data_IF_615433435554
#
_entry.id   IF_615433435554
#
_cell.length_a   1.000
_cell.length_b   1.000
_cell.length_c   1.000
_cell.angle_alpha   90.00
_cell.angle_beta   90.00
_cell.angle_gamma   90.00
#
_symmetry.space_group_name_H-M   'P 1'
#
loop_
_entity.id
_entity.type
_entity.pdbx_description
1 polymer ?
#
# COMPACT_ATOMS: atom_id res chain seq x y z
N UNK A 1 -25.31 -16.04 -1.40
CA UNK A 1 -23.93 -16.25 -0.89
C UNK A 1 -23.33 -14.86 -0.14
N UNK A 2 -23.12 -15.19 0.71
CA UNK A 2 -21.87 -13.31 1.29
C UNK A 2 -20.68 -13.55 0.18
N UNK A 3 -20.05 -12.78 -0.78
CA UNK A 3 -19.26 -12.56 -1.13
C UNK A 3 -17.79 -12.09 -0.48
N UNK A 4 -16.93 -12.09 -0.73
CA UNK A 4 -15.39 -11.78 -0.24
C UNK A 4 -14.23 -11.07 -1.28
N UNK A 5 -13.79 -9.99 -1.21
CA UNK A 5 -12.73 -9.29 -1.97
C UNK A 5 -11.98 -9.04 -1.34
N UNK A 6 -10.59 -10.15 -0.96
CA UNK A 6 -9.94 -10.13 -0.32
C UNK A 6 -8.37 -9.29 -1.08
N UNK A 7 -8.14 -8.53 -0.85
CA UNK A 7 -6.37 -7.93 -1.21
C UNK A 7 -5.34 -7.94 -0.45
N UNK A 8 -4.33 -8.08 -0.79
CA UNK A 8 -2.71 -7.97 0.34
C UNK A 8 -2.06 -6.51 -0.31
N UNK A 9 -1.70 -6.06 -0.03
CA UNK A 9 -0.44 -4.78 0.02
C UNK A 9 0.42 -5.26 0.34
N UNK A 10 1.50 -5.16 -0.53
CA UNK A 10 3.09 -5.60 -0.38
C UNK A 10 3.64 -4.29 -0.39
N UNK A 11 4.73 -4.31 0.32
CA UNK A 11 5.61 -2.45 -0.04
C UNK A 11 6.88 -2.72 1.02
N UNK A 12 7.61 -2.48 0.84
CA UNK A 12 8.68 -2.41 1.28
C UNK A 12 9.31 -0.86 1.10
N UNK A 13 9.59 -0.20 1.78
CA UNK A 13 10.47 1.46 1.58
C UNK A 13 12.00 1.32 1.06
N UNK A 14 12.56 2.47 0.58
CA UNK A 14 13.79 2.44 0.52
C UNK A 14 14.06 3.30 1.35
N UNK A 15 14.82 2.47 2.68
CA UNK A 15 15.29 3.26 4.09
C UNK A 15 16.16 3.84 4.00
N UNK A 16 16.29 5.23 4.07
CA UNK A 16 17.37 6.01 4.02
C UNK A 16 18.77 6.24 5.14
N UNK A 17 19.72 6.26 5.03
CA UNK A 17 20.95 6.20 5.74
C UNK A 17 20.88 7.06 7.15
N UNK A 18 21.25 7.02 8.17
CA UNK A 18 21.50 7.96 9.65
C UNK A 18 22.38 9.20 8.76
N UNK A 19 21.66 10.29 8.16
CA UNK A 19 22.82 10.68 7.32
C UNK A 19 22.76 12.30 8.11
N UNK A 20 24.02 12.55 8.47
CA UNK A 20 24.18 13.68 9.16
C UNK A 20 24.97 15.24 8.66
N UNK A 21 24.72 16.02 9.25
CA UNK A 21 25.45 17.38 8.99
C UNK A 21 26.65 17.02 8.50
N UNK A 22 27.61 16.01 8.88
CA UNK A 22 28.67 15.81 8.39
C UNK A 22 29.13 15.11 6.82
N UNK A 23 27.67 14.81 6.86
CA UNK A 23 27.94 14.06 5.35
C UNK A 23 27.58 15.12 3.80
N UNK A 24 27.22 16.39 4.66
CA UNK A 24 26.25 17.03 3.42
C UNK A 24 27.76 17.61 2.28
N UNK A 25 27.57 17.30 1.14
CA UNK A 25 28.69 18.23 0.05
C UNK A 25 29.37 17.07 -0.26
N UNK A 26 29.40 15.40 -0.07
CA UNK A 26 29.99 14.46 -0.47
C UNK A 26 29.38 13.76 -1.46
N UNK A 27 28.84 12.70 -1.74
CA UNK A 27 28.25 12.64 -2.84
C UNK A 27 26.87 11.78 -2.69
N UNK A 28 25.79 12.16 -3.60
CA UNK A 28 24.34 11.55 -2.86
C UNK A 28 24.17 10.09 -2.46
N UNK A 29 24.75 9.52 -1.98
CA UNK A 29 24.32 8.06 -1.62
C UNK A 29 23.10 8.24 -0.31
N UNK A 30 21.94 8.57 -0.06
CA UNK A 30 20.91 8.53 0.35
C UNK A 30 20.24 7.46 0.95
N UNK A 31 20.37 6.33 0.41
CA UNK A 31 19.60 5.07 0.89
C UNK A 31 20.50 4.15 1.54
N UNK A 32 20.26 3.15 2.44
CA UNK A 32 20.66 2.24 2.74
C UNK A 32 20.72 0.96 2.48
N UNK A 33 21.54 0.64 1.53
CA UNK A 33 21.63 -0.67 0.33
C UNK A 33 21.58 -1.78 1.11
N UNK A 34 22.36 -1.78 2.30
CA UNK A 34 22.51 -3.24 2.91
C UNK A 34 20.93 -3.69 3.61
N UNK A 35 20.82 -2.32 4.70
CA UNK A 35 19.89 -2.90 5.19
C UNK A 35 18.41 -3.04 4.38
N UNK A 36 18.00 -2.04 3.20
CA UNK A 36 17.12 -2.84 2.38
C UNK A 36 17.10 -3.61 1.61
N UNK A 37 18.26 -4.29 1.19
CA UNK A 37 18.01 -6.15 0.69
C UNK A 37 18.03 -6.77 1.52
N UNK A 38 18.76 -6.68 2.92
CA UNK A 38 18.60 -7.41 3.97
C UNK A 38 16.90 -8.12 4.54
N UNK A 39 16.24 -7.17 4.77
CA UNK A 39 14.88 -6.98 4.69
C UNK A 39 14.39 -7.56 4.08
N UNK A 40 14.16 -7.06 2.54
CA UNK A 40 13.99 -7.74 1.11
C UNK A 40 13.78 -9.28 1.54
N UNK A 41 15.43 -9.76 1.64
CA UNK A 41 15.79 -10.94 1.43
C UNK A 41 14.61 -11.76 2.47
N UNK A 42 14.83 -11.32 3.65
CA UNK A 42 13.95 -11.63 4.84
C UNK A 42 12.43 -11.92 5.27
N UNK A 43 11.79 -10.68 4.85
CA UNK A 43 10.91 -10.90 4.59
C UNK A 43 10.38 -11.51 3.02
N UNK A 44 11.01 -11.73 1.98
CA UNK A 44 10.78 -12.73 0.65
C UNK A 44 10.97 -14.00 1.17
N UNK A 45 11.45 -14.39 2.32
CA UNK A 45 11.47 -15.96 2.55
C UNK A 45 10.47 -16.48 3.78
N UNK A 46 10.22 -15.66 4.59
CA UNK A 46 9.40 -15.28 5.42
C UNK A 46 7.75 -15.25 4.88
N UNK A 47 7.63 -14.55 4.34
CA UNK A 47 6.52 -14.22 3.97
C UNK A 47 6.05 -14.57 2.32
N UNK A 48 6.75 -13.66 1.55
CA UNK A 48 6.37 -13.58 0.27
C UNK A 48 6.33 -15.11 -0.39
N UNK A 49 7.71 -15.61 -0.64
CA UNK A 49 7.04 -17.05 -1.57
C UNK A 49 6.55 -18.02 -0.24
N UNK A 50 6.80 -18.40 0.97
CA UNK A 50 5.71 -19.82 1.46
C UNK A 50 4.29 -18.98 1.29
N UNK A 51 3.76 -17.81 1.97
CA UNK A 51 2.29 -17.51 0.89
C UNK A 51 1.72 -17.62 -0.38
N UNK A 52 2.77 -16.88 -1.01
CA UNK A 52 2.49 -16.97 -3.02
C UNK A 52 2.19 -18.49 -3.21
N UNK A 53 3.17 -19.65 -2.38
CA UNK A 53 3.27 -21.05 -2.41
C UNK A 53 1.45 -21.76 -1.84
N UNK A 54 1.28 -21.09 -0.69
CA UNK A 54 0.02 -21.73 -0.32
C UNK A 54 -1.24 -21.17 -1.15
N UNK A 55 -1.03 -19.92 -1.67
CA UNK A 55 -2.11 -19.10 -2.38
C UNK A 55 -2.22 -20.03 -3.49
N UNK A 56 -1.15 -20.06 -4.71
CA UNK A 56 -0.97 -20.89 -5.84
C UNK A 56 -1.40 -22.68 -5.50
N UNK A 57 -1.30 -23.03 -4.71
CA UNK A 57 -1.93 -24.56 -4.14
C UNK A 57 -3.52 -23.76 -3.78
N UNK A 58 -3.67 -23.59 -3.19
CA UNK A 58 -5.14 -23.24 -2.63
C UNK A 58 -6.04 -23.31 -3.80
N UNK A 59 -5.69 -22.22 -5.34
CA UNK A 59 -6.11 -21.83 -6.11
C UNK A 59 -5.94 -23.25 -7.00
N UNK A 60 -5.45 -23.86 -7.63
CA UNK A 60 -5.33 -25.28 -8.28
C UNK A 60 -6.11 -26.08 -7.39
N UNK A 61 -6.29 -26.45 -6.33
CA UNK A 61 -6.77 -27.72 -5.41
C UNK A 61 -8.42 -26.82 -5.46
N UNK A 62 -9.00 -25.79 -5.62
CA UNK A 62 -10.81 -25.19 -5.51
C UNK A 62 -10.58 -24.76 -7.14
N UNK A 63 -9.56 -25.14 -8.06
CA UNK A 63 -9.95 -24.96 -9.22
C UNK A 63 -10.71 -23.69 -9.65
N UNK A 64 -9.78 -22.90 -9.30
CA UNK A 64 -9.78 -21.07 -9.32
C UNK A 64 -11.45 -20.64 -8.54
N UNK A 65 -12.07 -21.90 -7.97
CA UNK A 65 -13.08 -21.06 -6.76
C UNK A 65 -12.29 -19.95 -5.95
N UNK A 66 -10.91 -19.96 -5.91
CA UNK A 66 -10.74 -19.19 -4.76
C UNK A 66 -9.51 -18.23 -5.18
N UNK A 67 -10.53 -16.86 -5.09
CA UNK A 67 -9.71 -15.65 -5.57
C UNK A 67 -9.52 -14.46 -4.92
N UNK A 68 -8.12 -13.76 -5.01
CA UNK A 68 -7.88 -12.35 -4.28
C UNK A 68 -7.08 -11.55 -5.38
N UNK A 69 -6.28 -10.72 -4.84
CA UNK A 69 -5.67 -9.89 -4.87
C UNK A 69 -4.52 -9.00 -4.68
N UNK A 70 -3.83 -7.79 -5.10
CA UNK A 70 -2.44 -7.76 -4.75
C UNK A 70 -2.23 -6.15 -5.16
N UNK A 71 -1.63 -5.67 -4.19
CA UNK A 71 -1.36 -3.98 -4.72
C UNK A 71 0.11 -4.56 -4.30
N UNK A 72 0.85 -4.18 -5.30
CA UNK A 72 2.62 -4.36 -4.95
C UNK A 72 3.03 -2.58 -5.60
N UNK A 73 3.57 -1.75 -4.75
CA UNK A 73 4.42 -0.40 -4.93
C UNK A 73 5.07 -0.48 -6.17
N UNK A 74 5.42 0.36 -6.48
CA UNK A 74 6.83 0.61 -7.43
C UNK A 74 7.94 0.06 -7.16
N UNK A 75 8.36 0.97 -5.72
CA UNK A 75 9.23 0.78 -5.17
C UNK A 75 9.96 -0.60 -4.69
N UNK A 76 8.78 -1.65 -4.32
CA UNK A 76 8.79 -2.68 -3.48
C UNK A 76 8.88 -3.71 -5.11
N UNK A 77 8.78 -3.85 -6.43
CA UNK A 77 8.65 -4.58 -7.91
C UNK A 77 10.22 -4.23 -8.16
N UNK A 78 10.81 -2.93 -8.14
CA UNK A 78 11.93 -2.51 -8.53
C UNK A 78 13.09 -3.61 -7.77
N UNK A 79 12.86 -3.00 -6.27
CA UNK A 79 13.98 -3.88 -5.63
C UNK A 79 13.64 -5.37 -5.27
N UNK A 80 12.03 -6.21 -5.49
CA UNK A 80 12.51 -7.56 -6.10
C UNK A 80 13.05 -7.88 -7.08
N UNK A 81 12.67 -7.03 -8.37
CA UNK A 81 13.43 -7.18 -9.28
C UNK A 81 14.57 -7.63 -10.15
N UNK A 82 15.72 -6.73 -9.13
CA UNK A 82 17.12 -6.64 -8.58
C UNK A 82 17.46 -7.30 -7.77
N UNK A 83 16.78 -7.86 -7.04
CA UNK A 83 17.35 -8.68 -5.73
C UNK A 83 17.04 -9.92 -5.47
N UNK A 84 15.88 -10.06 -5.90
CA UNK A 84 14.62 -11.25 -5.55
C UNK A 84 13.92 -11.66 -6.79
N UNK A 85 14.48 -12.21 -8.26
CA UNK A 85 13.84 -12.30 -9.45
C UNK A 85 12.89 -13.49 -9.05
N UNK A 86 12.93 -14.08 -8.19
CA UNK A 86 12.57 -15.40 -7.81
C UNK A 86 10.74 -15.07 -7.25
N UNK A 87 11.00 -14.29 -6.79
CA UNK A 87 9.57 -13.47 -5.89
C UNK A 87 8.64 -13.11 -6.79
N UNK A 88 9.57 -12.52 -8.32
CA UNK A 88 8.79 -11.57 -8.52
C UNK A 88 8.06 -13.43 -9.95
N UNK A 89 8.95 -13.73 -10.02
CA UNK A 89 8.64 -15.15 -10.41
C UNK A 89 7.79 -15.75 -10.08
N UNK A 90 6.88 -16.08 -9.23
CA UNK A 90 6.20 -16.21 -8.03
C UNK A 90 5.16 -15.22 -7.88
N UNK A 91 5.13 -14.49 -8.31
CA UNK A 91 4.10 -13.22 -8.47
C UNK A 91 3.08 -13.25 -9.71
N UNK A 92 4.38 -13.94 -10.84
CA UNK A 92 3.86 -13.97 -12.24
C UNK A 92 2.80 -15.35 -12.13
N UNK A 93 3.30 -16.40 -11.45
CA UNK A 93 2.75 -17.68 -11.60
C UNK A 93 1.42 -17.48 -11.14
N UNK A 94 1.11 -16.66 -9.88
CA UNK A 94 -0.12 -16.23 -9.17
C UNK A 94 -0.69 -15.52 -10.83
N UNK A 95 -0.44 -14.49 -11.21
CA UNK A 95 -1.41 -13.90 -12.46
C UNK A 95 -1.37 -14.94 -13.77
N UNK A 96 -0.59 -15.83 -13.49
CA UNK A 96 -1.16 -16.63 -15.28
C UNK A 96 -1.91 -17.74 -14.49
N UNK A 97 -2.68 -17.86 -13.24
CA UNK A 97 -3.84 -18.66 -12.73
C UNK A 97 -5.17 -17.84 -13.54
N UNK A 98 -4.52 -16.46 -13.08
CA UNK A 98 -6.48 -15.65 -13.34
C UNK A 98 -6.95 -15.55 -12.75
N UNK A 99 -6.69 -16.09 -11.40
CA UNK A 99 -7.68 -15.68 -10.20
C UNK A 99 -6.94 -15.09 -9.15
N UNK A 100 -6.41 -14.24 -9.65
CA UNK A 100 -5.02 -13.41 -9.03
C UNK A 100 -5.55 -11.73 -9.59
N UNK A 101 -6.12 -10.85 -9.15
CA UNK A 101 -5.96 -9.18 -9.88
C UNK A 101 -4.78 -8.96 -9.25
N UNK A 102 -3.86 -8.18 -9.67
CA UNK A 102 -3.24 -7.40 -9.57
C UNK A 102 -3.62 -5.56 -9.63
N UNK A 103 -3.60 -4.37 -8.52
CA UNK A 103 -4.22 -3.53 -8.06
C UNK A 103 -3.04 -2.17 -8.65
N UNK A 104 -3.32 -1.30 -8.91
CA UNK A 104 -2.54 -0.12 -9.71
C UNK A 104 -2.70 0.92 -8.33
N UNK A 105 -1.30 1.29 -7.77
CA UNK A 105 -0.94 2.52 -7.00
C UNK A 105 0.11 3.45 -7.27
N UNK A 106 0.31 4.12 -6.23
CA UNK A 106 1.60 5.10 -6.78
C UNK A 106 2.91 4.59 -6.71
N UNK A 107 3.84 4.60 -7.78
CA UNK A 107 5.01 4.01 -7.58
C UNK A 107 5.93 3.87 -6.75
N UNK A 108 5.64 5.37 -5.77
CA UNK A 108 6.97 5.30 -4.60
C UNK A 108 5.96 5.23 -3.24
N UNK A 109 4.73 4.43 -3.03
CA UNK A 109 4.34 5.07 -2.20
C UNK A 109 4.05 5.55 -1.40
N UNK A 110 3.76 6.89 -2.49
CA UNK A 110 3.76 8.51 -1.87
C UNK A 110 2.58 9.05 -1.32
N UNK A 111 2.65 10.46 -1.21
CA UNK A 111 1.70 11.26 -0.69
C UNK A 111 0.70 11.98 -1.82
N UNK A 112 1.93 12.03 -3.50
CA UNK A 112 1.85 12.79 -4.03
C UNK A 112 0.01 13.24 -4.82
N UNK A 113 -0.69 12.94 -4.38
CA UNK A 113 -2.13 12.88 -4.40
C UNK A 113 -2.48 13.57 -3.99
N UNK A 114 -1.81 14.74 -2.61
CA UNK A 114 -2.86 15.86 -2.22
C UNK A 114 -1.54 16.97 -2.38
N UNK A 115 -0.31 16.63 -2.78
CA UNK A 115 0.73 17.53 -3.00
C UNK A 115 0.52 18.18 -4.50
N UNK A 116 0.96 17.31 -5.68
CA UNK A 116 1.15 17.67 -6.83
C UNK A 116 0.69 16.58 -7.82
N UNK A 117 -0.55 16.86 -8.47
CA UNK A 117 -1.17 16.56 -9.49
C UNK A 117 -0.45 15.97 -10.65
N UNK A 118 0.21 16.77 -11.37
CA UNK A 118 1.10 16.13 -12.38
C UNK A 118 2.29 15.05 -11.88
N UNK A 119 2.67 14.94 -10.46
CA UNK A 119 3.50 14.54 -10.65
C UNK A 119 2.61 12.82 -9.45
N UNK A 120 1.73 12.82 -9.02
CA UNK A 120 0.59 11.56 -9.09
C UNK A 120 0.18 11.11 -10.31
N UNK A 121 -0.34 11.82 -11.06
CA UNK A 121 0.05 11.27 -12.75
C UNK A 121 0.83 10.39 -13.13
N UNK A 122 2.11 11.18 -12.93
CA UNK A 122 3.67 10.39 -13.72
C UNK A 122 3.49 9.26 -12.69
N UNK A 123 3.42 9.27 -11.61
CA UNK A 123 3.33 8.40 -10.42
C UNK A 123 2.89 6.57 -11.12
N UNK A 124 1.72 6.78 -11.38
CA UNK A 124 0.34 6.33 -11.53
C UNK A 124 0.92 5.29 -13.43
N UNK A 125 1.29 6.31 -14.00
CA UNK A 125 1.63 6.00 -15.27
C UNK A 125 2.73 5.20 -15.07
N UNK A 126 4.06 5.38 -14.30
CA UNK A 126 5.33 4.40 -14.01
C UNK A 126 5.03 3.33 -13.53
N UNK A 127 3.94 3.13 -12.80
CA UNK A 127 3.53 2.07 -11.83
C UNK A 127 2.66 1.02 -12.92
N UNK A 128 2.12 1.72 -13.63
CA UNK A 128 1.23 0.63 -15.12
C UNK A 128 2.43 0.18 -15.85
N UNK A 129 3.40 0.57 -16.29
CA UNK A 129 4.71 0.62 -16.67
C UNK A 129 5.30 -0.54 -16.33
N UNK A 130 5.65 -0.40 -14.74
CA UNK A 130 6.28 -1.70 -14.12
C UNK A 130 5.29 -2.92 -13.84
N UNK A 131 3.97 -2.45 -13.52
CA UNK A 131 3.30 -4.13 -13.77
C UNK A 131 3.71 -4.62 -15.05
N UNK A 132 3.00 -3.98 -16.02
CA UNK A 132 3.10 -4.34 -17.35
C UNK A 132 4.36 -5.24 -17.66
N UNK A 133 5.51 -4.54 -17.36
CA UNK A 133 6.98 -5.35 -17.27
C UNK A 133 7.37 -6.56 -16.78
N UNK A 134 6.99 -6.64 -15.21
CA UNK A 134 7.57 -7.37 -14.25
C UNK A 134 6.58 -8.37 -14.04
N UNK A 135 5.25 -7.84 -13.68
CA UNK A 135 4.13 -8.74 -13.78
C UNK A 135 2.89 -9.35 -14.85
N UNK A 136 3.39 -8.53 -15.46
CA UNK A 136 2.93 -9.10 -17.13
C UNK A 136 1.01 -8.40 -17.32
N UNK A 137 1.05 -7.51 -16.10
CA UNK A 137 -0.81 -7.68 -16.26
C UNK A 137 -0.76 -6.10 -15.89
N UNK A 138 -1.89 -5.61 -16.45
CA UNK A 138 -2.97 -4.60 -16.75
C UNK A 138 -3.28 -4.37 -15.77
N UNK A 139 -3.52 -2.79 -14.30
CA UNK A 139 -4.62 -2.92 -13.18
C UNK A 139 -5.70 -1.87 -13.73
N UNK A 140 -6.75 -2.85 -13.28
CA UNK A 140 -7.95 -1.96 -13.43
C UNK A 140 -8.71 -1.51 -12.18
N UNK A 141 -8.54 -2.00 -11.16
CA UNK A 141 -8.70 -1.07 -9.85
C UNK A 141 -7.03 -0.44 -9.26
N UNK A 142 -7.78 0.74 -8.59
CA UNK A 142 -6.96 1.44 -8.04
C UNK A 142 -6.69 1.13 -6.76
N UNK A 143 -5.62 1.40 -6.04
CA UNK A 143 -5.16 1.35 -4.41
C UNK A 143 -4.47 2.28 -4.07
N UNK A 144 -4.87 3.63 -4.05
CA UNK A 144 -3.91 4.60 -3.32
C UNK A 144 -2.91 4.38 -2.12
N UNK A 145 -1.93 4.87 -2.04
CA UNK A 145 -1.38 4.51 -0.82
C UNK A 145 -2.03 5.19 0.61
N UNK A 146 -1.77 4.19 1.83
CA UNK A 146 -2.67 4.28 2.95
C UNK A 146 -3.95 3.97 2.76
N UNK A 147 -4.34 3.30 1.60
CA UNK A 147 -6.23 3.95 1.55
C UNK A 147 -6.50 5.51 1.84
N UNK A 148 -4.89 6.33 1.10
CA UNK A 148 -5.64 7.87 1.34
C UNK A 148 -6.81 8.15 0.20
N UNK A 149 -7.76 8.59 0.40
CA UNK A 149 -8.72 8.93 -0.79
C UNK A 149 -9.51 10.69 0.09
N UNK A 150 -9.80 11.03 -1.14
CA UNK A 150 -10.49 12.44 -1.11
C UNK A 150 -11.28 12.68 -2.36
N UNK A 151 -12.27 12.47 -2.42
CA UNK A 151 -13.01 12.69 -3.97
C UNK A 151 -12.31 13.85 -4.97
N UNK A 152 -11.36 14.81 -4.28
CA UNK A 152 -10.42 15.37 -5.44
C UNK A 152 -9.27 14.42 -6.22
N UNK A 153 -9.24 13.73 -5.32
CA UNK A 153 -8.14 12.80 -6.29
C UNK A 153 -9.17 11.62 -7.68
N UNK A 154 -10.03 11.09 -7.26
CA UNK A 154 -11.21 10.60 -8.60
C UNK A 154 -10.96 10.60 -9.78
N UNK A 155 -10.61 12.31 -9.69
CA UNK A 155 -10.53 12.44 -11.39
C UNK A 155 -9.13 12.18 -11.78
N UNK A 156 -8.39 12.17 -11.28
CA UNK A 156 -7.36 11.58 -12.01
C UNK A 156 -6.76 10.23 -12.09
N UNK A 157 -7.52 8.95 -10.91
CA UNK A 157 -7.51 7.98 -11.00
C UNK A 157 -8.69 7.91 -11.88
N UNK A 158 -9.89 8.14 -11.99
CA UNK A 158 -10.59 8.04 -13.55
C UNK A 158 -10.06 8.62 -15.10
N UNK A 159 -9.27 9.29 -14.74
CA UNK A 159 -8.42 9.85 -16.27
C UNK A 159 -7.37 8.64 -16.63
N UNK A 160 -6.84 7.92 -15.82
CA UNK A 160 -6.21 7.19 -16.00
C UNK A 160 -6.48 5.73 -16.15
N UNK A 161 -7.98 5.24 -16.41
CA UNK A 161 -8.91 4.94 -17.17
C UNK A 161 -9.08 3.26 -15.89
N UNK A 162 -8.83 3.84 -14.48
CA UNK A 162 -9.53 2.87 -13.27
C UNK A 162 -10.53 2.42 -13.03
N UNK A 163 -11.30 1.85 -13.16
CA UNK A 163 -13.11 1.31 -13.02
C UNK A 163 -13.26 1.26 -11.66
N UNK A 164 -12.45 0.90 -10.80
CA UNK A 164 -12.78 1.23 -9.44
C UNK A 164 -11.34 2.08 -8.51
N UNK A 165 -11.54 2.28 -6.91
CA UNK A 165 -10.76 2.52 -6.18
C UNK A 165 -10.70 2.02 -4.65
N UNK A 166 -9.95 1.36 -4.01
CA UNK A 166 -10.01 1.20 -2.53
C UNK A 166 -10.26 2.35 -1.94
N UNK A 167 -11.19 2.61 -0.95
CA UNK A 167 -11.12 3.37 0.41
C UNK A 167 -11.31 3.00 1.68
N UNK A 168 -10.89 3.09 2.54
CA UNK A 168 -10.94 3.11 4.08
C UNK A 168 -12.52 3.26 4.68
N UNK A 169 -13.10 1.83 4.86
CA UNK A 169 -14.08 1.85 5.66
C UNK A 169 -14.62 1.75 7.13
N UNK A 170 -13.98 2.87 7.52
CA UNK A 170 -14.52 3.50 8.95
C UNK A 170 -15.79 3.35 9.14
N UNK A 171 -16.23 4.25 9.99
CA UNK A 171 -17.53 4.83 10.43
C UNK A 171 -16.94 6.03 10.82
N UNK A 172 -16.23 6.33 10.94
CA UNK A 172 -15.47 7.96 11.13
C UNK A 172 -15.51 8.29 9.78
N UNK A 173 -14.96 7.64 8.53
CA UNK A 173 -14.78 8.38 7.62
C UNK A 173 -16.25 8.39 6.81
N UNK A 174 -17.14 6.95 7.22
CA UNK A 174 -18.08 6.95 5.78
C UNK A 174 -19.35 7.18 6.65
N UNK A 175 -19.41 7.41 7.61
CA UNK A 175 -20.87 8.06 8.94
C UNK A 175 -21.56 6.94 8.50
N UNK A 176 -22.67 6.42 8.45
CA UNK A 176 -23.44 5.55 7.96
C UNK A 176 -23.85 4.93 6.64
N UNK A 177 -22.98 5.05 6.23
CA UNK A 177 -22.86 4.14 4.98
C UNK A 177 -22.51 3.13 5.44
N UNK A 178 -23.09 1.96 5.09
CA UNK A 178 -22.51 0.40 4.70
C UNK A 178 -21.20 0.21 4.01
N UNK A 179 -20.05 -0.27 4.97
CA UNK A 179 -18.89 -0.79 4.86
C UNK A 179 -18.87 -1.74 4.10
N UNK A 180 -19.60 -2.37 3.88
CA UNK A 180 -19.79 -4.12 2.88
C UNK A 180 -20.56 -3.74 1.87
N UNK A 181 -20.74 -2.67 1.37
CA UNK A 181 -21.38 -1.88 -0.60
C UNK A 181 -20.14 -1.14 -0.83
N UNK A 182 -20.31 -1.66 -2.24
CA UNK A 182 -19.48 -0.68 -3.45
C UNK A 182 -20.76 1.17 -3.55
N UNK A 183 -19.65 1.77 -3.59
CA UNK A 183 -20.23 3.16 -4.23
C UNK A 183 -19.97 3.69 -5.46
N UNK A 184 -20.56 4.51 -5.98
CA UNK A 184 -20.48 5.55 -6.53
C UNK A 184 -19.02 6.59 -6.30
N UNK A 185 -18.19 6.85 -7.19
CA UNK A 185 -17.67 8.35 -6.34
C UNK A 185 -17.96 9.55 -6.99
N UNK A 186 -17.52 10.52 -6.33
CA UNK A 186 -17.48 11.72 -6.37
C UNK A 186 -16.45 12.44 -7.51
N UNK A 187 -16.29 13.24 -8.46
CA UNK A 187 -17.62 13.37 -9.10
C UNK A 187 -17.69 12.37 -10.31
N UNK A 188 -17.13 11.35 -10.83
CA UNK A 188 -17.26 10.65 -11.54
C UNK A 188 -17.83 9.20 -11.26
N UNK A 189 -19.25 9.76 -11.61
CA UNK A 189 -19.73 8.22 -10.98
C UNK A 189 -19.62 6.92 -11.82
N UNK A 190 -19.01 6.65 -12.80
CA UNK A 190 -18.31 5.29 -13.22
C UNK A 190 -16.95 4.84 -12.48
N UNK A 191 -16.19 5.26 -11.78
CA UNK A 191 -15.41 5.03 -10.64
C UNK A 191 -16.25 4.46 -9.79
N UNK A 192 -15.78 2.88 -9.41
CA UNK A 192 -16.22 2.46 -8.11
C UNK A 192 -15.36 2.78 -6.88
N UNK A 193 -16.18 2.83 -5.95
CA UNK A 193 -15.64 3.04 -4.45
C UNK A 193 -15.70 1.82 -3.79
N UNK A 194 -14.66 1.28 -3.53
CA UNK A 194 -14.63 -0.31 -2.72
C UNK A 194 -13.89 0.53 -1.17
N UNK A 195 -15.16 0.17 -0.26
CA UNK A 195 -15.02 0.45 0.81
C UNK A 195 -14.65 -1.12 1.54
N UNK A 196 -13.06 -0.79 2.46
CA UNK A 196 -12.71 -1.73 3.21
C UNK A 196 -13.22 -2.03 4.77
N UNK A 197 -13.92 -3.36 5.17
CA UNK A 197 -14.57 -4.03 6.03
C UNK A 197 -13.28 -3.78 7.22
N UNK A 198 -12.88 -2.57 7.50
CA UNK A 198 -11.69 -2.71 8.90
C UNK A 198 -11.88 -3.83 9.99
N UNK A 199 -12.84 -3.67 10.20
CA UNK A 199 -13.21 -4.52 11.49
C UNK A 199 -12.90 -6.04 11.31
N UNK A 200 -13.14 -6.70 10.62
CA UNK A 200 -13.08 -7.77 9.99
C UNK A 200 -11.19 -8.37 9.60
N UNK A 201 -10.80 -6.88 8.69
CA UNK A 201 -9.56 -6.70 8.11
C UNK A 201 -8.24 -6.84 9.37
N UNK A 202 -8.43 -6.02 10.34
CA UNK A 202 -7.99 -5.72 11.03
C UNK A 202 -7.71 -6.87 12.60
N UNK A 203 -8.74 -8.02 12.68
CA UNK A 203 -9.35 -9.26 13.37
C UNK A 203 -7.78 -9.89 13.20
N UNK A 204 -7.94 -9.98 11.48
CA UNK A 204 -6.28 -10.57 11.14
C UNK A 204 -5.10 -10.25 11.22
N UNK A 205 -5.14 -8.97 10.51
CA UNK A 205 -4.12 -8.34 10.77
C UNK A 205 -3.11 -7.94 12.68
N UNK A 206 -3.98 -7.27 13.05
CA UNK A 206 -3.67 -7.48 14.48
C UNK A 206 -4.49 -7.81 15.66
N UNK A 207 -5.12 -8.99 15.64
CA UNK A 207 -6.27 -9.39 16.65
C UNK A 207 -6.17 -11.20 16.62
N UNK A 208 -5.06 -11.72 15.62
CA UNK A 208 -4.90 -12.74 15.13
C UNK A 208 -4.40 -13.42 16.45
N UNK A 209 -3.92 -12.98 17.42
CA UNK A 209 -3.45 -12.99 18.73
C UNK A 209 -3.95 -12.43 19.48
N UNK A 210 -4.99 -12.29 20.36
CA UNK A 210 -5.91 -11.65 21.47
C UNK A 210 -5.96 -12.39 22.00
N UNK A 211 -5.40 -11.66 23.39
CA UNK A 211 -5.42 -11.80 24.83
C UNK A 211 -5.11 -13.84 25.08
N UNK A 212 -6.18 -14.96 25.15
CA UNK A 212 -5.68 -16.52 25.44
C UNK A 212 -5.99 -16.44 24.27
N UNK A 213 -6.25 -16.32 23.26
CA UNK A 213 -7.10 -17.10 21.86
C UNK A 213 -7.02 -16.78 20.88
N UNK A 214 -6.58 -17.62 19.94
CA UNK A 214 -6.01 -17.38 18.72
C UNK A 214 -7.49 -17.51 17.66
N UNK A 215 -7.36 -16.54 16.92
CA UNK A 215 -8.75 -16.27 15.75
C UNK A 215 -9.01 -17.81 14.98
N UNK A 216 -9.66 -18.22 14.84
CA UNK A 216 -10.49 -19.64 13.87
C UNK A 216 -10.79 -19.68 12.91
N UNK A 217 -10.41 -20.13 12.24
CA UNK A 217 -11.60 -20.19 10.44
C UNK A 217 -12.84 -20.59 10.41
N UNK A 218 -13.41 -21.04 11.58
CA UNK A 218 -14.59 -21.47 12.09
C UNK A 218 -15.81 -20.43 12.50
N UNK A 219 -14.84 -19.77 13.26
CA UNK A 219 -15.95 -18.20 13.95
C UNK A 219 -15.34 -17.37 13.00
N UNK A 220 -14.44 -17.01 12.43
CA UNK A 220 -14.47 -15.48 11.37
C UNK A 220 -15.08 -16.33 10.15
N UNK A 221 -15.31 -16.99 9.43
CA UNK A 221 -16.28 -17.57 8.44
C UNK A 221 -17.93 -16.96 9.24
N UNK A 222 -18.02 -17.75 10.32
CA UNK A 222 -19.27 -17.20 10.93
C UNK A 222 -19.60 -15.75 11.28
N UNK A 223 -18.77 -14.83 11.27
CA UNK A 223 -18.43 -13.24 11.18
C UNK A 223 -18.93 -12.87 9.76
N UNK A 224 -18.52 -13.22 9.10
CA UNK A 224 -18.30 -12.99 7.52
C UNK A 224 -20.25 -13.42 7.10
N UNK A 225 -20.42 -14.36 7.30
CA UNK A 225 -22.10 -15.15 7.08
C UNK A 225 -22.93 -14.25 7.67
N UNK A 226 -22.82 -13.63 9.21
CA UNK A 226 -23.72 -12.87 9.82
C UNK A 226 -23.64 -11.35 9.06
N UNK A 227 -23.06 -11.12 8.08
CA UNK A 227 -22.73 -9.89 7.36
C UNK A 227 -23.80 -9.84 5.78
N UNK A 228 -23.97 -11.02 6.04
CA UNK A 228 -25.20 -11.54 4.37
C UNK A 228 -26.27 -10.71 4.44
N UNK A 229 -25.79 -9.93 3.08
CA UNK A 229 -27.21 -8.95 3.09
C UNK A 229 -27.41 -8.96 1.29
N UNK A 230 -28.66 -8.32 0.70
CA UNK A 230 -28.40 -8.24 -0.43
C UNK A 230 -27.44 -7.10 -0.99
N UNK A 231 -26.49 -7.23 -2.07
CA UNK A 231 -25.72 -6.17 -2.43
C UNK A 231 -23.97 -5.68 -1.43
N UNK A 232 -24.77 -7.00 -0.19
CA UNK A 232 -23.50 -7.31 0.34
C UNK A 232 -22.06 -7.84 -0.27
N UNK A 233 -20.56 -6.91 0.47
CA UNK A 233 -19.34 -7.76 -0.15
C UNK A 233 -18.88 -7.58 0.94
N UNK A 234 -17.93 -8.49 1.27
CA UNK A 234 -16.73 -8.16 2.75
C UNK A 234 -15.62 -8.46 2.11
N UNK A 235 -15.17 -7.01 2.09
CA UNK A 235 -13.69 -6.02 1.00
C UNK A 235 -12.97 -6.39 2.76
N UNK A 236 -12.28 -7.41 2.12
CA UNK A 236 -10.60 -7.60 3.28
C UNK A 236 -9.51 -6.72 2.46
N UNK A 237 -8.63 -6.01 3.66
CA UNK A 237 -7.47 -5.53 2.84
C UNK A 237 -6.33 -5.20 3.82
N UNK A 238 -5.40 -5.91 3.79
CA UNK A 238 -4.16 -6.30 4.54
C UNK A 238 -2.67 -6.27 4.21
N UNK A 239 -2.05 -5.73 5.09
CA UNK A 239 -0.69 -5.90 4.78
C UNK A 239 -0.24 -7.20 4.30
N UNK A 240 0.38 -7.21 3.46
CA UNK A 240 0.76 -9.10 3.22
C UNK A 240 1.95 -9.85 4.37
N UNK A 241 2.43 -8.91 4.70
CA UNK A 241 3.17 -9.25 6.16
C UNK A 241 2.49 -9.82 7.07
N UNK A 242 1.61 -10.08 7.14
CA UNK A 242 0.83 -10.52 7.96
C UNK A 242 0.69 -11.74 8.07
N UNK A 243 1.37 -12.33 7.13
CA UNK A 243 1.63 -14.25 6.95
C UNK A 243 3.00 -14.60 6.52
N UNK A 244 3.40 -14.41 8.12
CA UNK A 244 4.89 -14.88 8.00
C UNK A 244 5.70 -14.31 8.91
N UNK A 245 5.53 -12.40 9.00
CA UNK A 245 6.63 -11.84 9.16
C UNK A 245 5.78 -11.11 10.55
N UNK A 246 4.43 -10.33 10.17
CA UNK A 246 3.92 -9.82 11.29
C UNK A 246 3.34 -11.21 12.59
N UNK A 247 2.96 -12.06 12.33
CA UNK A 247 2.69 -13.37 12.88
C UNK A 247 3.46 -14.71 12.07
N UNK A 248 4.56 -15.63 12.65
CA UNK A 248 5.00 -16.19 12.20
C UNK A 248 4.83 -17.29 12.26
N UNK A 249 4.93 -18.20 10.88
CA UNK A 249 4.75 -19.53 10.43
C UNK A 249 4.19 -20.76 11.43
N UNK A 250 5.09 -20.38 12.08
CA UNK A 250 4.82 -21.30 13.89
C UNK A 250 3.68 -21.08 14.85
N UNK A 251 3.46 -19.89 14.42
CA UNK A 251 2.24 -19.26 15.03
C UNK A 251 0.71 -19.30 14.62
N UNK A 252 0.96 -20.41 13.35
CA UNK A 252 -0.56 -20.56 12.72
C UNK A 252 -0.94 -19.89 11.83
N UNK A 253 -0.70 -18.61 11.38
CA UNK A 253 -1.26 -17.78 10.59
C UNK A 253 -1.44 -18.23 9.37
N UNK A 254 -0.69 -19.03 8.56
CA UNK A 254 -0.52 -19.73 7.12
C UNK A 254 -1.86 -20.83 7.55
N UNK A 255 -1.63 -21.78 8.28
CA UNK A 255 -2.97 -22.50 8.73
C UNK A 255 -3.84 -21.89 8.74
N UNK A 256 -4.40 -20.92 9.44
CA UNK A 256 -5.67 -20.31 9.59
C UNK A 256 -6.10 -19.62 8.18
N UNK A 257 -5.27 -18.92 7.45
CA UNK A 257 -5.51 -18.73 5.94
C UNK A 257 -6.13 -20.11 5.23
N UNK A 258 -5.17 -20.78 5.17
CA UNK A 258 -5.66 -22.14 4.54
C UNK A 258 -6.57 -22.85 5.39
N UNK A 259 -6.90 -23.04 6.46
CA UNK A 259 -8.27 -23.75 6.89
C UNK A 259 -9.64 -22.71 6.14
N UNK A 260 -9.36 -21.58 6.74
CA UNK A 260 -10.52 -20.75 6.20
C UNK A 260 -10.93 -20.55 4.88
N UNK A 261 -9.95 -20.63 4.06
CA UNK A 261 -10.31 -20.51 2.45
C UNK A 261 -10.89 -21.99 2.38
N UNK A 262 -10.26 -23.23 2.83
CA UNK A 262 -10.40 -24.05 2.75
C UNK A 262 -12.03 -24.52 2.73
N UNK A 263 -12.38 -23.95 4.07
CA UNK A 263 -13.74 -24.46 4.81
C UNK A 263 -14.62 -23.30 4.38
N UNK A 264 -14.26 -22.39 3.75
CA UNK A 264 -15.33 -21.07 3.22
C UNK A 264 -16.01 -22.08 1.59
N UNK A 265 -14.62 -22.51 1.24
CA UNK A 265 -14.74 -23.39 -0.26
C UNK A 265 -15.99 -24.25 -0.61
N UNK A 266 -15.31 -25.43 0.41
CA UNK A 266 -15.79 -26.61 0.44
C UNK A 266 -17.12 -26.59 1.08
N UNK A 267 -17.67 -25.74 1.75
CA UNK A 267 -19.21 -25.56 2.18
C UNK A 267 -20.14 -24.72 1.62
N UNK A 268 -19.49 -23.95 0.24
CA UNK A 268 -20.12 -23.41 -0.58
C UNK A 268 -21.14 -22.08 -0.13
N UNK A 269 -20.06 -21.70 1.49
CA UNK A 269 -20.56 -20.61 2.48
C UNK A 269 -20.49 -19.14 1.85
N UNK A 270 -19.55 -19.18 1.13
CA UNK A 270 -18.19 -17.77 1.05
C UNK A 270 -17.89 -17.83 -0.86
N UNK A 271 -18.05 -17.15 -1.97
CA UNK A 271 -18.06 -16.33 -2.90
C UNK A 271 -16.41 -15.78 -2.55
N UNK A 272 -15.44 -15.94 -3.24
CA UNK A 272 -13.87 -15.19 -3.58
C UNK A 272 -14.49 -14.19 -4.86
N UNK A 273 -14.12 -13.50 -4.99
CA UNK A 273 -14.27 -12.22 -5.96
C UNK A 273 -12.88 -11.68 -6.11
N UNK A 274 -12.41 -11.24 -7.31
CA UNK A 274 -11.16 -10.42 -7.85
C UNK A 274 -12.29 -8.87 -7.10
N UNK A 275 -10.98 -7.55 -7.18
CA UNK A 275 -11.84 -6.41 -6.77
C UNK A 275 -12.87 -5.93 -8.25
N UNK A 276 -12.60 -6.54 -9.48
CA UNK A 276 -13.04 -5.91 -11.31
C UNK A 276 -14.20 -7.07 -11.03
N UNK A 277 -13.99 -7.90 -10.43
CA UNK A 277 -15.81 -9.04 -10.64
C UNK A 277 -16.67 -8.77 -9.59
N UNK A 278 -16.10 -8.36 -8.50
CA UNK A 278 -16.62 -7.59 -7.56
C UNK A 278 -17.47 -6.42 -8.29
N UNK A 279 -16.84 -5.03 -8.26
CA UNK A 279 -17.42 -3.97 -9.21
C UNK A 279 -18.84 -4.97 -9.75
N UNK A 280 -17.98 -5.67 -10.89
CA UNK A 280 -19.42 -6.03 -12.30
C UNK A 280 -20.70 -7.03 -11.50
N UNK A 281 -20.39 -7.22 -9.93
CA UNK A 281 -21.60 -8.03 -9.47
C UNK A 281 -21.92 -7.38 -8.69
N UNK A 282 -21.58 -6.09 -7.84
CA UNK A 282 -22.14 -5.17 -6.99
C UNK A 282 -21.83 -3.85 -6.87
N UNK A 283 -21.68 -3.51 -8.04
CA UNK A 283 -21.38 -2.17 -8.60
C UNK A 283 -23.41 -1.01 -8.82
N UNK A 284 -23.33 0.15 -7.37
CA UNK A 284 -24.54 0.41 -7.43
C UNK A 284 -24.96 1.84 -8.15
N UNK A 285 -26.07 2.20 -8.09
CA UNK A 285 -26.80 3.51 -8.37
C UNK A 285 -26.10 5.02 -6.77
N UNK A 286 -25.77 4.34 -5.66
CA UNK A 286 -25.80 5.00 -4.90
C UNK A 286 -24.23 5.64 -4.58
N UNK A 287 -24.21 7.03 -4.50
CA UNK A 287 -23.30 7.96 -4.50
C UNK A 287 -22.89 7.87 -3.29
N UNK A 288 -21.56 7.87 -2.92
CA UNK A 288 -20.47 8.52 -1.80
C UNK A 288 -19.80 9.75 -1.84
N UNK A 289 -19.78 10.57 -0.95
CA UNK A 289 -19.05 11.64 -0.89
C UNK A 289 -18.37 11.93 0.64
N UNK A 290 -17.17 11.94 -0.10
CA UNK A 290 -15.99 12.09 0.82
C UNK A 290 -14.88 12.88 0.78
N UNK A 291 -15.29 14.57 1.31
CA UNK A 291 -14.90 15.58 0.99
C UNK A 291 -13.54 15.90 2.59
N UNK A 292 -13.30 14.84 2.89
CA UNK A 292 -12.10 14.60 3.52
C UNK A 292 -11.02 13.95 3.42
N UNK A 293 -9.41 13.81 3.61
CA UNK A 293 -8.89 13.10 3.71
C UNK A 293 -8.68 11.70 4.50
N UNK A 294 -9.25 10.27 3.94
CA UNK A 294 -8.78 9.13 4.40
C UNK A 294 -8.03 8.65 4.61
N UNK A 295 -8.15 7.74 5.18
CA UNK A 295 -6.97 6.67 5.45
C UNK A 295 -7.21 5.27 6.59
N UNK A 296 -6.59 4.53 6.03
CA UNK A 296 -6.22 3.05 7.02
C UNK A 296 -5.59 2.98 8.15
N UNK A 297 -4.97 4.37 8.17
CA UNK A 297 -3.64 4.24 9.21
C UNK A 297 -4.13 4.89 10.63
N UNK A 298 -3.59 4.30 11.68
CA UNK A 298 -4.08 4.86 13.38
C UNK A 298 -5.63 4.77 13.67
N UNK A 299 -5.64 4.92 14.95
CA UNK A 299 -7.42 5.20 14.85
C UNK A 299 -7.87 6.36 14.89
N UNK A 300 -7.35 7.10 13.75
CA UNK A 300 -7.99 8.65 13.72
C UNK A 300 -8.41 8.07 12.10
N UNK A 301 -7.80 7.20 11.44
CA UNK A 301 -8.13 6.87 10.11
C UNK A 301 -8.27 8.63 9.08
N UNK A 302 -7.17 8.95 9.24
CA UNK A 302 -7.00 9.84 8.31
C UNK A 302 -5.41 10.61 8.38
N UNK A 303 -4.74 11.30 7.36
CA UNK A 303 -3.83 11.41 6.74
C UNK A 303 -2.79 12.20 8.47
N UNK A 304 -3.13 12.11 9.14
CA UNK A 304 -2.62 12.94 10.74
C UNK A 304 -1.18 12.10 10.46
N UNK A 305 -1.32 10.53 10.46
CA UNK A 305 0.06 9.48 10.52
C UNK A 305 1.43 10.61 9.58
N UNK A 306 1.22 11.25 8.67
CA UNK A 306 2.23 11.71 7.86
C UNK A 306 2.43 13.14 8.17
N UNK A 307 1.56 13.85 8.85
CA UNK A 307 1.48 15.62 8.44
C UNK A 307 0.74 16.12 9.64
N UNK A 308 1.03 15.43 11.15
CA UNK A 308 0.71 15.87 12.47
C UNK A 308 1.30 16.81 12.90
N UNK A 309 2.62 16.59 12.72
CA UNK A 309 3.66 17.65 13.52
C UNK A 309 4.53 18.63 12.36
N UNK A 310 5.19 19.42 13.07
CA UNK A 310 5.71 20.57 12.50
C UNK A 310 7.56 19.87 11.49
N UNK A 311 7.58 18.94 11.94
CA UNK A 311 9.17 18.14 11.24
C UNK A 311 8.59 17.36 9.87
N UNK A 312 6.94 16.93 10.20
CA UNK A 312 7.00 16.37 8.82
C UNK A 312 6.13 17.31 7.96
N UNK A 313 5.31 18.25 8.46
CA UNK A 313 5.46 19.58 7.21
C UNK A 313 6.38 20.00 6.86
N UNK A 314 7.24 20.19 7.60
CA UNK A 314 8.23 21.18 6.82
C UNK A 314 9.53 19.84 5.78
N UNK A 315 9.16 19.03 6.11
CA UNK A 315 10.39 17.88 5.22
C UNK A 315 8.93 17.33 4.06
N UNK A 316 7.74 17.69 4.23
CA UNK A 316 7.46 17.39 2.96
C UNK A 316 6.98 18.77 1.64
N UNK A 317 6.79 20.05 2.81
CA UNK A 317 6.78 21.20 1.95
C UNK A 317 8.45 21.36 1.16
N UNK A 318 9.61 20.92 1.92
CA UNK A 318 10.91 21.53 1.36
C UNK A 318 10.90 20.38 0.16
N UNK A 319 10.43 19.10 0.61
CA UNK A 319 10.45 17.80 -0.78
C UNK A 319 10.02 18.28 -2.37
N UNK A 320 8.21 18.68 -2.03
CA UNK A 320 7.43 19.12 -3.03
C UNK A 320 8.51 20.32 -3.91
N UNK A 321 8.88 21.41 -3.09
CA UNK A 321 9.34 22.91 -3.39
C UNK A 321 10.38 22.34 -4.27
N UNK A 322 11.42 21.53 -4.42
CA UNK A 322 12.62 20.62 -5.30
C UNK A 322 11.50 20.35 -6.52
N UNK A 323 10.70 20.32 -6.93
CA UNK A 323 10.24 19.37 -7.82
C UNK A 323 10.18 19.81 -9.24
N UNK A 324 10.16 21.05 -9.34
CA UNK A 324 9.89 21.98 -10.72
C UNK A 324 11.25 22.55 -11.04
N UNK A 325 12.52 22.58 -10.58
CA UNK A 325 13.66 22.59 -10.55
C UNK A 325 14.38 21.36 -10.98
N UNK A 326 14.04 20.26 -10.24
CA UNK A 326 14.93 19.03 -10.62
C UNK A 326 14.83 18.69 -12.10
N UNK A 327 12.99 18.98 -11.99
CA UNK A 327 12.69 18.49 -13.51
C UNK A 327 12.93 19.30 -15.02
N UNK A 328 13.42 20.53 -14.47
CA UNK A 328 13.93 21.68 -15.45
C UNK A 328 15.58 20.90 -15.56
N UNK A 329 16.52 20.83 -14.78
CA UNK A 329 17.51 20.51 -14.48
C UNK A 329 17.75 19.26 -15.94
N UNK A 330 16.59 18.30 -16.01
CA UNK A 330 16.92 17.18 -16.99
C UNK A 330 17.48 15.51 -16.53
N UNK A 331 18.18 15.87 -15.62
CA UNK A 331 18.72 15.11 -15.00
C UNK A 331 18.06 14.03 -14.51
N UNK A 332 18.32 12.89 -14.79
CA UNK A 332 17.15 11.74 -14.54
C UNK A 332 18.04 10.84 -13.21
N UNK A 333 19.30 10.98 -12.85
CA UNK A 333 19.93 10.35 -11.39
C UNK A 333 18.92 11.27 -10.15
N UNK A 334 19.14 12.65 -10.85
CA UNK A 334 18.63 13.56 -10.09
C UNK A 334 16.87 13.21 -9.42
N UNK A 335 15.94 13.10 -10.40
CA UNK A 335 14.72 12.69 -10.34
C UNK A 335 14.47 11.39 -9.57
N UNK A 336 14.78 10.29 -9.99
CA UNK A 336 14.98 9.10 -9.63
C UNK A 336 15.56 9.51 -7.95
N UNK A 337 16.32 10.11 -7.55
CA UNK A 337 16.19 9.88 -5.75
C UNK A 337 15.52 10.56 -5.54
N UNK A 338 15.12 12.07 -6.10
CA UNK A 338 14.00 12.84 -5.42
C UNK A 338 12.87 12.12 -5.15
N UNK A 339 12.34 11.49 -6.33
CA UNK A 339 11.40 10.74 -6.64
C UNK A 339 11.15 9.39 -5.47
N UNK A 340 12.24 8.96 -4.93
CA UNK A 340 11.98 7.90 -4.34
C UNK A 340 12.12 8.36 -2.93
N UNK A 341 12.54 9.70 -2.31
CA UNK A 341 12.31 10.18 -1.33
C UNK A 341 10.98 10.58 -0.99
N UNK A 342 10.02 10.98 -1.65
CA UNK A 342 8.69 10.76 -1.92
C UNK A 342 7.88 9.96 -1.07
N UNK A 343 8.85 8.79 -0.58
CA UNK A 343 7.90 7.36 -0.05
C UNK A 343 7.63 7.83 1.41
N UNK A 344 6.00 7.50 1.62
CA UNK A 344 5.39 8.01 2.45
C UNK A 344 6.19 7.84 4.16
N UNK A 345 6.79 6.36 4.04
CA UNK A 345 7.46 5.97 5.46
C UNK A 345 8.59 6.70 5.64
N UNK A 346 9.23 7.76 5.30
CA UNK A 346 9.93 9.08 5.80
C UNK A 346 9.26 9.58 6.47
N UNK A 347 7.90 10.01 6.10
CA UNK A 347 7.32 10.95 7.23
C UNK A 347 6.40 9.83 8.27
N UNK A 348 6.29 8.93 8.07
CA UNK A 348 5.69 7.93 8.93
C UNK A 348 6.56 7.89 10.10
N UNK A 349 8.20 7.63 9.63
CA UNK A 349 8.95 7.83 10.77
C UNK A 349 9.15 8.53 11.93
N UNK A 350 8.63 10.35 11.30
CA UNK A 350 9.08 11.20 12.19
C UNK A 350 7.61 11.10 13.04
N UNK A 351 6.69 10.97 13.07
CA UNK A 351 5.54 10.81 13.65
C UNK A 351 5.34 10.94 15.21
N UNK A 352 4.99 11.58 15.72
CA UNK A 352 4.82 11.79 17.14
C UNK A 352 4.09 11.12 18.09
N UNK A 353 3.09 10.22 17.20
CA UNK A 353 1.83 9.76 17.95
C UNK A 353 2.01 8.67 19.41
N UNK A 354 1.33 8.71 20.24
CA UNK A 354 1.73 7.90 21.39
C UNK A 354 0.54 6.84 21.40
N UNK A 355 0.61 5.60 22.68
CA UNK A 355 0.10 4.75 22.95
C UNK A 355 0.24 3.54 21.71
N UNK A 356 -0.75 2.54 21.30
CA UNK A 356 -0.65 1.80 20.37
C UNK A 356 -0.08 1.67 19.04
N UNK A 357 -0.53 3.66 18.28
CA UNK A 357 -0.06 3.78 17.04
C UNK A 357 1.29 4.27 17.40
N UNK A 358 1.53 4.68 18.28
CA UNK A 358 3.27 4.50 19.01
C UNK A 358 4.28 3.37 18.94
N UNK A 359 3.37 2.35 19.28
CA UNK A 359 4.16 1.13 19.10
C UNK A 359 4.53 0.64 18.00
N UNK A 360 3.66 0.64 17.07
CA UNK A 360 4.11 0.78 15.62
C UNK A 360 4.56 0.86 15.14
N UNK A 361 4.60 2.85 15.11
CA UNK A 361 5.70 3.49 14.38
C UNK A 361 6.98 2.79 15.05
N UNK A 362 7.22 2.57 16.26
CA UNK A 362 8.75 1.98 16.58
C UNK A 362 9.07 1.04 15.98
N UNK A 363 8.27 0.03 15.76
CA UNK A 363 8.38 -1.16 15.74
C UNK A 363 8.76 -1.08 13.89
N UNK A 364 8.42 -0.36 13.33
CA UNK A 364 8.88 -0.67 11.81
C UNK A 364 9.94 0.90 11.28
N UNK A 365 10.08 1.97 12.19
CA UNK A 365 11.17 2.72 11.94
C UNK A 365 12.45 2.08 11.97
N UNK A 366 14.02 2.58 11.31
CA UNK A 366 15.26 2.10 11.03
C UNK A 366 15.97 2.93 12.28
N UNK A 367 15.26 4.20 13.03
CA UNK A 367 15.55 5.72 13.62
C UNK A 367 15.61 5.02 14.80
N UNK A 368 15.98 5.59 16.20
CA UNK A 368 15.70 5.71 17.06
C UNK A 368 14.83 6.41 17.91
N UNK A 369 14.19 7.29 16.96
CA UNK A 369 13.38 8.36 17.46
C UNK A 369 13.12 9.18 16.84
N UNK A 370 11.47 9.77 16.00
CA UNK A 370 10.91 10.45 15.27
C UNK A 370 12.22 11.69 15.23
N UNK A 371 12.62 12.20 15.85
CA UNK A 371 13.74 13.63 15.65
C UNK A 371 14.68 12.83 15.23
N UNK A 372 15.55 11.68 15.06
CA UNK A 372 16.47 10.99 14.24
C UNK A 372 16.07 11.06 12.85
N UNK A 373 15.04 10.72 12.93
CA UNK A 373 14.83 10.41 11.27
C UNK A 373 14.43 11.51 10.83
N UNK A 374 13.58 12.62 11.84
CA UNK A 374 13.68 13.87 11.11
C UNK A 374 15.04 14.77 10.59
N UNK A 375 16.34 14.74 11.61
CA UNK A 375 17.53 14.67 11.59
C UNK A 375 18.05 14.36 10.05
N UNK A 376 18.01 13.26 9.72
CA UNK A 376 18.66 12.49 8.47
C UNK A 376 17.68 13.03 7.62
N UNK A 377 16.35 12.83 7.07
CA UNK A 377 16.10 12.58 6.13
C UNK A 377 16.06 14.72 5.78
N UNK A 378 16.07 15.73 6.70
CA UNK A 378 15.76 17.15 6.56
C UNK A 378 17.54 17.14 6.19
N UNK A 379 18.66 16.59 6.90
CA UNK A 379 20.25 16.77 5.78
C UNK A 379 20.24 16.78 4.50
N UNK A 380 19.53 15.39 4.37
CA UNK A 380 19.48 14.53 2.88
C UNK A 380 18.78 15.73 1.78
N UNK A 381 17.40 16.33 2.08
CA UNK A 381 17.00 17.04 1.59
C UNK A 381 18.13 18.79 1.30
N UNK A 382 18.53 18.95 2.25
CA UNK A 382 19.75 20.39 2.32
C UNK A 382 20.59 19.45 1.25
N UNK A 383 20.78 18.48 1.38
CA UNK A 383 21.75 17.98 0.35
C UNK A 383 22.05 18.38 -0.94
N UNK A 384 20.66 17.60 -1.30
CA UNK A 384 19.99 17.59 -2.39
C UNK A 384 19.60 19.11 -3.00
N UNK A 385 19.41 20.15 -2.23
CA UNK A 385 19.33 21.45 -2.27
C UNK A 385 21.20 22.17 -3.41
N UNK A 386 21.28 21.79 -1.86
CA UNK A 386 22.98 22.23 -2.21
C UNK A 386 23.77 21.75 -3.79
N UNK A 387 23.55 20.01 -4.14
CA UNK A 387 23.63 19.19 -5.35
C UNK A 387 22.90 20.10 -6.32
N UNK A 388 21.54 20.69 -6.57
CA UNK A 388 20.75 21.42 -7.26
C UNK A 388 21.69 22.54 -7.54
N UNK A 389 21.98 23.60 -6.49
CA UNK A 389 22.62 24.58 -6.63
C UNK A 389 23.69 24.81 -7.41
N UNK A 390 24.80 23.66 -7.14
CA UNK A 390 26.13 23.13 -7.77
C UNK A 390 25.81 23.50 -9.40
N UNK A 391 24.71 22.60 -9.57
CA UNK A 391 24.25 22.12 -11.17
C UNK A 391 23.72 23.17 -12.25
N UNK A 392 23.48 24.39 -11.16
CA UNK A 392 22.51 25.57 -11.78
C UNK A 392 23.61 26.73 -12.14
N UNK A 393 24.66 26.42 -11.25
CA UNK A 393 25.92 27.35 -11.32
C UNK A 393 26.96 26.75 -12.84
N UNK A 394 27.50 25.32 -12.97
CA UNK A 394 27.68 24.80 -14.21
C UNK A 394 26.37 25.51 -15.24
N UNK A 395 25.89 25.12 -15.41
CA UNK A 395 24.60 25.38 -16.64
C UNK A 395 24.48 26.67 -16.99
N UNK A 396 24.91 27.83 -16.30
CA UNK A 396 25.02 29.38 -16.07
C UNK A 396 26.55 29.81 -16.98
N UNK A 397 27.92 29.12 -17.24
CA UNK A 397 29.30 29.14 -17.40
C UNK A 397 28.93 27.94 -18.59
N UNK A 398 27.97 27.08 -19.03
CA UNK A 398 27.97 26.92 -20.64
C UNK A 398 27.23 27.52 -21.47
#
# INVERSE_FOLDING_TARGET
MPSVCLYFQVHQPLRIRNFSFFDLGKEPDYFNNELNEGILNKVSDNCYLPANKLLLNLIETHKGNFKCSFSLSGLVIEQLAKHRPDVIASFRALADTKCVEFLGETYYHSLAAFYNREEFDRQIKLHKKAMRKYIGVEPKVFRNTELLYQDAITETVHNNGYEGIWIEGSENNLGKANTNRLYRSHPHENLALIPRNFILSDEIAFRFHQQKSTLKADQFTKKILQLSAPQNTVNLGLDYETFGEHFHQEEGILSFLSQWINNSIATKKIEFLTPSETIESFFTVKKLIVPHITSWADSEKNISAWVQNDMQKECIEKLYSLRDIIFKLKNRSLQEIWSALQCSDHFYYMSTKQHSDGEVHNYFSPFESPHSAYIAYINILTDLELTIDKMRIYQVEE
#
